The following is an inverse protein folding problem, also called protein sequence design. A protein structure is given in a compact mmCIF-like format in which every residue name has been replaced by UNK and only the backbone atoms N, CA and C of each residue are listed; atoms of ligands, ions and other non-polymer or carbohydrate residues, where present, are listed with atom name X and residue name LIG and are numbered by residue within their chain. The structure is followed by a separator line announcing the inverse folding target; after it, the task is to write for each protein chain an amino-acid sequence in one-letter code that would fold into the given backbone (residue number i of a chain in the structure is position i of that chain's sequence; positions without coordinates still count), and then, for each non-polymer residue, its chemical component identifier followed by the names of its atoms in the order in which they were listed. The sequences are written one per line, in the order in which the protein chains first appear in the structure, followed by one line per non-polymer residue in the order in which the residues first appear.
data_IF_751328375103
#
_entry.id   IF_751328375103
#
_cell.length_a   1.000
_cell.length_b   1.000
_cell.length_c   1.000
_cell.angle_alpha   90.00
_cell.angle_beta   90.00
_cell.angle_gamma   90.00
#
_symmetry.space_group_name_H-M   'P 1'
#
loop_
_entity.id
_entity.type
_entity.pdbx_description
1 polymer ?
#
# COMPACT_ATOMS: atom_id res chain seq x y z
N UNK A 1 -11.47 22.62 2.16
CA UNK A 1 -10.82 21.52 3.29
C UNK A 1 -9.48 21.26 2.09
N UNK A 2 -8.06 21.19 2.96
CA UNK A 2 -7.38 20.57 2.79
C UNK A 2 -7.65 19.11 3.02
N UNK A 3 -7.18 18.02 2.14
CA UNK A 3 -6.98 16.44 2.03
C UNK A 3 -6.66 16.43 3.27
N UNK A 4 -5.52 16.90 4.15
CA UNK A 4 -5.09 16.55 5.54
C UNK A 4 -6.13 16.67 6.17
N UNK A 5 -7.08 17.85 6.55
CA UNK A 5 -8.16 17.53 7.80
C UNK A 5 -9.50 17.25 7.35
N UNK A 6 -9.91 16.26 6.20
CA UNK A 6 -10.68 15.14 5.89
C UNK A 6 -10.16 13.99 6.91
N UNK A 7 -8.94 13.64 6.27
CA UNK A 7 -7.93 12.29 6.45
C UNK A 7 -7.67 12.50 8.45
N UNK A 8 -7.81 13.25 9.22
CA UNK A 8 -7.69 13.09 10.50
C UNK A 8 -9.29 13.19 11.13
N UNK A 9 -10.38 13.03 10.25
CA UNK A 9 -11.25 12.61 11.25
C UNK A 9 -12.30 11.60 10.77
N UNK A 10 -11.58 10.48 10.03
CA UNK A 10 -11.77 9.06 9.56
C UNK A 10 -11.54 8.35 10.68
N UNK A 11 -12.56 7.66 11.38
CA UNK A 11 -13.01 6.47 12.70
C UNK A 11 -11.29 5.73 12.88
N UNK A 12 -11.62 5.21 13.50
CA UNK A 12 -10.12 4.10 14.02
C UNK A 12 -9.85 3.45 13.91
N UNK A 13 -10.85 2.63 12.42
CA UNK A 13 -10.69 1.46 12.34
C UNK A 13 -9.93 1.63 10.75
N UNK A 14 -9.41 2.84 10.25
CA UNK A 14 -8.87 3.01 8.61
C UNK A 14 -7.47 3.43 8.61
N UNK A 15 -6.88 2.60 8.81
CA UNK A 15 -5.18 3.08 8.85
C UNK A 15 -5.47 4.33 7.04
N UNK A 16 -5.70 5.50 7.46
CA UNK A 16 -5.20 6.54 6.60
C UNK A 16 -3.66 6.52 6.81
N UNK A 17 -2.45 5.78 5.85
CA UNK A 17 -1.70 6.58 5.78
C UNK A 17 -1.39 6.91 4.69
N UNK A 18 -0.92 8.44 4.68
CA UNK A 18 -0.11 9.15 4.28
C UNK A 18 1.42 8.24 4.02
N UNK A 19 1.57 8.05 2.77
CA UNK A 19 2.47 6.87 2.37
C UNK A 19 3.68 7.50 2.33
N UNK A 20 3.75 8.85 1.89
CA UNK A 20 5.07 9.87 1.87
C UNK A 20 4.38 11.03 1.41
N UNK A 21 5.40 12.10 1.63
CA UNK A 21 5.40 13.26 0.86
C UNK A 21 6.75 12.99 0.17
N UNK A 22 6.55 12.84 -1.23
CA UNK A 22 7.56 12.76 -1.93
C UNK A 22 7.68 14.42 -2.92
N UNK A 23 8.39 14.80 -2.36
CA UNK A 23 9.23 16.07 -3.32
C UNK A 23 10.02 15.51 -3.91
N UNK A 24 9.96 15.74 -5.22
CA UNK A 24 10.53 15.79 -6.31
C UNK A 24 11.07 17.06 -6.40
N UNK A 25 12.39 17.78 -5.42
CA UNK A 25 12.94 18.93 -5.69
C UNK A 25 14.41 18.32 -6.27
N UNK A 26 15.04 18.88 -7.14
CA UNK A 26 16.08 18.50 -7.86
C UNK A 26 17.33 18.26 -7.06
N UNK A 27 17.55 17.85 -6.16
CA UNK A 27 18.57 17.70 -5.12
C UNK A 27 18.07 16.57 -4.09
N UNK A 28 17.97 15.24 -4.27
CA UNK A 28 18.20 14.08 -3.19
C UNK A 28 16.87 13.84 -2.77
N UNK A 29 16.72 12.45 -2.01
CA UNK A 29 15.89 11.86 -1.22
C UNK A 29 15.86 12.60 0.03
N UNK A 30 15.38 13.50 0.49
CA UNK A 30 15.24 13.72 2.14
C UNK A 30 13.92 13.39 2.96
N UNK A 31 14.04 12.02 4.01
CA UNK A 31 13.79 11.54 4.65
C UNK A 31 12.72 12.47 5.98
N UNK A 32 11.97 12.79 6.46
CA UNK A 32 10.91 13.30 7.39
C UNK A 32 10.39 11.90 8.03
N UNK A 33 10.70 11.45 9.05
CA UNK A 33 10.20 10.71 9.66
C UNK A 33 9.49 11.64 11.33
N UNK A 34 8.50 11.77 11.47
CA UNK A 34 8.26 12.10 13.13
C UNK A 34 7.52 11.13 13.68
N UNK A 35 8.45 10.26 14.66
CA UNK A 35 8.05 9.82 16.00
C UNK A 35 7.45 10.45 16.91
N UNK A 36 6.23 9.86 17.12
CA UNK A 36 5.50 10.65 18.34
C UNK A 36 5.96 10.47 19.71
N UNK A 37 6.11 11.29 20.47
CA UNK A 37 6.87 11.44 21.99
C UNK A 37 5.69 11.74 23.01
N UNK A 38 5.64 11.11 24.06
CA UNK A 38 4.46 11.38 24.88
C UNK A 38 4.75 12.36 25.84
N UNK A 39 3.77 13.08 26.63
CA UNK A 39 3.47 14.19 27.33
C UNK A 39 4.34 14.77 28.44
N UNK A 40 5.21 15.35 28.20
CA UNK A 40 5.57 16.29 29.65
C UNK A 40 4.56 17.70 30.04
N UNK A 41 4.08 17.43 31.02
CA UNK A 41 3.67 18.49 31.29
C UNK A 41 4.86 19.74 31.65
N UNK A 42 5.09 20.76 30.91
CA UNK A 42 6.00 21.81 30.97
C UNK A 42 4.96 23.48 30.84
N UNK A 43 5.22 24.15 31.30
CA UNK A 43 4.66 25.69 31.05
C UNK A 43 5.86 26.51 30.41
N UNK A 44 5.41 26.54 28.89
CA UNK A 44 6.06 27.50 28.02
C UNK A 44 5.82 29.09 28.35
N UNK A 45 7.56 29.26 28.95
CA UNK A 45 7.56 31.01 28.96
C UNK A 45 8.02 31.33 27.48
N UNK A 46 7.38 32.49 26.65
CA UNK A 46 7.63 33.28 25.24
C UNK A 46 9.09 33.48 25.52
N UNK A 47 9.76 33.18 24.58
CA UNK A 47 11.06 33.62 24.66
C UNK A 47 11.24 34.46 23.12
N UNK A 48 11.46 35.85 23.96
CA UNK A 48 11.58 37.16 22.50
C UNK A 48 12.76 36.77 21.47
N UNK A 49 12.31 37.22 20.49
CA UNK A 49 12.92 37.29 19.12
C UNK A 49 14.00 38.18 19.20
N UNK A 50 15.11 37.30 18.85
CA UNK A 50 17.06 38.16 18.46
C UNK A 50 16.93 38.04 17.23
N UNK A 51 16.65 39.36 16.43
CA UNK A 51 16.91 39.46 14.93
C UNK A 51 18.51 39.53 14.55
N UNK A 52 18.19 38.16 13.44
CA UNK A 52 19.60 37.53 12.64
C UNK A 52 19.54 38.89 11.28
N UNK A 53 20.63 39.33 11.66
CA UNK A 53 20.73 40.31 10.52
C UNK A 53 21.33 40.04 8.96
N UNK A 54 21.61 38.64 8.85
CA UNK A 54 22.17 38.21 7.88
C UNK A 54 21.37 37.87 6.53
N UNK A 55 19.94 38.06 6.98
CA UNK A 55 18.79 37.36 5.99
C UNK A 55 18.03 38.34 4.95
N UNK A 56 18.87 39.36 5.05
CA UNK A 56 17.82 40.46 4.16
C UNK A 56 18.60 40.29 2.63
N UNK A 57 19.39 39.88 2.01
CA UNK A 57 19.78 39.54 0.97
C UNK A 57 19.78 38.99 -0.03
N UNK A 58 18.50 38.00 0.17
CA UNK A 58 17.87 36.53 -0.80
C UNK A 58 16.44 36.72 -0.68
N UNK A 59 15.49 37.34 -1.60
CA UNK A 59 14.04 37.11 -2.01
C UNK A 59 13.86 35.43 -1.84
N UNK A 60 13.82 34.92 -0.67
CA UNK A 60 13.43 33.69 -0.94
C UNK A 60 11.86 34.00 -1.32
N UNK A 61 11.86 33.68 -2.62
CA UNK A 61 10.66 33.14 -3.57
C UNK A 61 10.20 32.02 -2.89
N UNK A 62 8.86 31.66 -1.84
CA UNK A 62 8.54 31.03 -1.69
C UNK A 62 7.79 30.98 -3.10
N UNK A 63 8.15 29.75 -3.75
CA UNK A 63 7.32 29.17 -4.70
C UNK A 63 6.17 28.55 -4.11
N UNK A 64 5.18 29.00 -4.45
CA UNK A 64 4.01 28.32 -4.31
C UNK A 64 3.64 26.76 -4.95
N UNK A 65 4.10 26.23 -5.11
CA UNK A 65 3.41 24.55 -5.29
C UNK A 65 2.19 24.11 -4.97
N UNK A 66 1.32 24.32 -5.67
CA UNK A 66 -0.06 23.59 -5.61
C UNK A 66 0.72 21.50 -5.89
N UNK A 67 0.47 21.05 -4.48
CA UNK A 67 0.67 19.69 -4.73
C UNK A 67 -0.50 18.81 -5.99
N UNK A 68 0.31 17.73 -6.10
CA UNK A 68 -0.53 16.86 -7.68
C UNK A 68 -0.38 15.56 -6.09
N UNK A 69 -1.89 15.44 -5.92
CA UNK A 69 -2.20 14.55 -5.31
C UNK A 69 -2.82 13.34 -5.97
N UNK A 70 -2.46 12.09 -5.47
CA UNK A 70 -2.75 10.67 -6.10
C UNK A 70 -2.98 9.83 -5.00
N UNK A 71 -4.78 9.47 -4.76
CA UNK A 71 -5.56 8.53 -4.24
C UNK A 71 -4.99 6.93 -4.82
N UNK A 72 -4.46 5.98 -3.68
CA UNK A 72 -4.27 4.60 -4.11
C UNK A 72 -4.80 3.95 -3.25
N UNK A 73 -6.33 3.63 -4.22
CA UNK A 73 -6.68 2.37 -3.21
C UNK A 73 -6.53 0.56 -3.33
N UNK A 74 -6.00 0.10 -2.40
CA UNK A 74 -5.33 -0.94 -2.37
C UNK A 74 -5.87 -1.81 -2.10
N UNK A 75 -6.50 -2.92 -3.10
CA UNK A 75 -6.88 -4.55 -2.98
C UNK A 75 -8.28 -4.48 -2.48
N UNK A 76 -9.08 -3.85 -2.63
CA UNK A 76 -10.39 -3.77 -2.03
C UNK A 76 -10.83 -4.89 -3.04
N UNK A 77 -11.01 -6.18 -3.22
CA UNK A 77 -11.36 -6.76 -3.69
C UNK A 77 -12.22 -8.15 -3.16
N UNK A 78 -13.34 -9.05 -4.07
CA UNK A 78 -14.07 -9.54 -2.94
C UNK A 78 -13.33 -10.80 -2.49
N UNK A 79 -12.54 -11.55 -2.42
CA UNK A 79 -11.42 -12.39 -1.88
C UNK A 79 -10.77 -11.90 -0.64
N UNK A 80 -10.37 -10.81 -0.22
CA UNK A 80 -10.24 -10.21 1.05
C UNK A 80 -11.44 -9.91 1.68
N UNK A 81 -12.59 -9.36 1.45
CA UNK A 81 -13.97 -8.72 2.21
C UNK A 81 -14.66 -10.03 2.67
N UNK A 82 -14.90 -11.01 1.79
CA UNK A 82 -16.19 -11.65 1.58
C UNK A 82 -15.92 -13.14 0.76
N UNK A 83 -14.23 -13.46 0.24
CA UNK A 83 -14.01 -14.26 -0.15
C UNK A 83 -12.75 -15.26 0.40
N UNK A 84 -12.12 -16.35 -0.67
CA UNK A 84 -11.07 -16.89 0.16
C UNK A 84 -10.08 -16.59 0.99
N UNK A 85 -9.96 -15.46 0.86
CA UNK A 85 -8.82 -14.80 1.96
C UNK A 85 -9.67 -13.50 2.72
N UNK A 86 -10.61 -14.06 3.40
CA UNK A 86 -11.63 -13.09 4.04
C UNK A 86 -10.68 -12.36 5.58
N UNK A 87 -10.32 -11.12 5.18
CA UNK A 87 -9.67 -10.24 6.44
C UNK A 87 -10.21 -10.76 7.92
N UNK A 88 -11.75 -10.97 8.11
CA UNK A 88 -12.25 -11.31 9.09
C UNK A 88 -11.79 -12.59 9.89
N UNK A 89 -11.21 -13.66 9.08
CA UNK A 89 -10.51 -14.45 9.34
C UNK A 89 -9.03 -14.99 9.36
N UNK A 90 -8.63 -13.20 9.63
CA UNK A 90 -6.87 -13.34 9.55
C UNK A 90 -6.54 -12.99 11.40
N UNK A 91 -5.44 -12.83 11.59
CA UNK A 91 -5.49 -12.75 12.80
C UNK A 91 -5.24 -11.41 13.29
N UNK A 92 -5.53 -10.38 12.28
CA UNK A 92 -6.42 -8.63 12.73
C UNK A 92 -7.91 -9.13 12.86
N UNK A 93 -8.54 -9.65 12.49
CA UNK A 93 -10.07 -10.04 12.89
C UNK A 93 -10.65 -8.66 12.42
N UNK A 94 -10.36 -7.83 11.59
CA UNK A 94 -11.14 -6.90 11.19
C UNK A 94 -12.47 -6.99 9.56
N UNK A 95 -13.42 -6.50 10.17
CA UNK A 95 -14.64 -6.64 9.01
C UNK A 95 -13.95 -5.65 7.17
N UNK A 96 -13.45 -6.33 6.41
CA UNK A 96 -13.08 -5.57 5.11
C UNK A 96 -14.33 -5.04 4.55
N UNK A 97 -15.14 -4.62 4.66
CA UNK A 97 -16.54 -3.98 4.28
C UNK A 97 -16.41 -2.38 5.28
N UNK A 98 -16.15 -2.65 6.13
CA UNK A 98 -15.44 -1.10 6.86
C UNK A 98 -14.57 0.23 6.15
N UNK A 99 -13.80 -0.37 5.13
CA UNK A 99 -12.83 0.63 4.43
C UNK A 99 -14.07 0.99 3.06
N UNK A 100 -14.53 0.80 3.01
CA UNK A 100 -15.83 1.00 1.46
C UNK A 100 -16.33 2.36 2.01
N UNK A 101 -17.03 2.35 2.64
CA UNK A 101 -17.89 3.75 2.88
C UNK A 101 -16.76 5.17 3.04
N UNK A 102 -15.87 4.98 4.20
CA UNK A 102 -14.55 6.39 4.16
C UNK A 102 -14.01 6.13 2.74
N UNK A 103 -13.57 5.31 1.49
CA UNK A 103 -13.00 5.91 0.35
C UNK A 103 -14.15 5.94 -0.44
N UNK A 104 -15.00 5.81 -0.57
CA UNK A 104 -16.80 6.55 -1.40
C UNK A 104 -16.24 7.90 -0.82
N UNK A 105 -16.74 8.24 0.52
CA UNK A 105 -16.81 9.22 0.94
C UNK A 105 -15.54 9.83 0.19
N UNK A 106 -14.33 10.02 0.61
CA UNK A 106 -12.90 10.38 0.17
C UNK A 106 -13.71 10.82 -1.27
N UNK A 107 -13.22 9.51 -2.14
CA UNK A 107 -13.86 10.07 -3.11
C UNK A 107 -14.75 11.20 -4.09
N UNK A 108 -15.90 11.23 -3.25
CA UNK A 108 -17.11 12.42 -3.56
C UNK A 108 -16.48 13.78 -3.01
N UNK A 109 -15.54 13.62 -1.89
CA UNK A 109 -15.44 15.17 -0.74
C UNK A 109 -14.10 15.62 -1.23
N UNK A 110 -12.83 14.88 -1.68
CA UNK A 110 -11.22 15.39 -2.35
C UNK A 110 -11.75 15.27 -4.01
N UNK A 111 -11.34 16.48 -4.96
CA UNK A 111 -10.98 16.61 -5.57
C UNK A 111 -9.31 16.39 -5.62
N UNK A 112 -9.34 14.52 -6.03
CA UNK A 112 -7.69 13.94 -6.61
C UNK A 112 -7.44 14.18 -7.97
N UNK A 113 -5.85 14.84 -8.29
CA UNK A 113 -5.27 15.19 -9.43
C UNK A 113 -5.37 13.51 -9.86
N UNK A 114 -5.32 12.28 -9.23
CA UNK A 114 -5.33 10.93 -9.94
C UNK A 114 -5.53 10.09 -8.58
N UNK A 115 -6.56 8.68 -9.49
CA UNK A 115 -6.80 7.95 -8.21
C UNK A 115 -6.70 6.48 -9.06
N UNK A 116 -6.15 5.86 -8.30
CA UNK A 116 -5.33 4.17 -8.53
C UNK A 116 -6.10 3.21 -7.46
N UNK A 117 -6.32 2.27 -8.54
CA UNK A 117 -7.12 1.02 -7.51
C UNK A 117 -5.74 -0.37 -8.08
N UNK A 118 -5.13 -0.87 -6.88
CA UNK A 118 -4.62 -1.62 -7.06
C UNK A 118 -5.20 -2.88 -6.89
N UNK A 119 -4.62 -4.30 -7.71
CA UNK A 119 -5.33 -5.51 -7.24
C UNK A 119 -4.34 -6.07 -7.53
N UNK A 120 -4.83 -7.42 -6.69
CA UNK A 120 -4.05 -9.08 -6.73
C UNK A 120 -4.58 -9.60 -7.76
N UNK A 121 -3.58 -10.10 -8.95
CA UNK A 121 -4.21 -10.57 -10.28
C UNK A 121 -3.53 -12.00 -10.15
N UNK A 122 -3.65 -13.29 -9.40
CA UNK A 122 -2.85 -14.21 -9.53
C UNK A 122 -3.20 -15.17 -10.51
N UNK A 123 -2.04 -15.83 -11.49
CA UNK A 123 -2.52 -17.06 -12.16
C UNK A 123 -2.47 -17.92 -11.35
N UNK A 124 -3.05 -19.04 -11.78
CA UNK A 124 -3.51 -20.01 -11.10
C UNK A 124 -2.49 -20.98 -10.59
N UNK A 125 -1.62 -20.86 -11.62
CA UNK A 125 -0.47 -21.99 -10.96
C UNK A 125 0.82 -21.11 -9.67
N UNK A 126 0.33 -19.90 -9.61
CA UNK A 126 1.13 -18.99 -9.11
C UNK A 126 1.52 -19.49 -7.54
N UNK A 127 2.92 -19.09 -7.33
CA UNK A 127 4.10 -19.96 -6.63
C UNK A 127 3.20 -19.64 -4.60
N UNK A 128 2.76 -18.55 -4.51
CA UNK A 128 2.03 -18.35 -3.26
C UNK A 128 0.76 -19.32 -2.86
N UNK A 129 0.11 -20.29 -3.29
CA UNK A 129 -0.82 -20.88 -3.10
C UNK A 129 -0.79 -22.18 -2.14
N UNK A 130 -1.25 -22.45 -1.51
CA UNK A 130 -0.67 -24.06 -0.76
C UNK A 130 -1.26 -24.52 -2.08
N UNK A 131 -2.27 -25.24 -2.57
CA UNK A 131 -2.44 -26.51 -3.56
C UNK A 131 -1.59 -26.35 -4.88
N UNK A 132 -0.92 -25.22 -4.66
CA UNK A 132 0.55 -25.05 -5.97
C UNK A 132 1.93 -25.63 -5.75
N UNK A 133 1.81 -26.03 -3.91
CA UNK A 133 3.18 -26.04 -3.64
C UNK A 133 4.20 -27.60 -3.67
N UNK A 134 3.26 -28.50 -4.57
CA UNK A 134 4.30 -29.33 -5.55
C UNK A 134 4.74 -28.94 -6.57
N UNK A 135 4.17 -28.22 -7.12
CA UNK A 135 4.56 -27.89 -8.74
C UNK A 135 6.52 -26.73 -8.69
N UNK A 136 6.56 -26.92 -7.46
CA UNK A 136 7.91 -26.32 -7.14
C UNK A 136 8.75 -27.11 -6.27
N UNK A 137 10.11 -27.31 -6.57
CA UNK A 137 11.14 -27.91 -5.63
C UNK A 137 11.58 -27.15 -4.60
N UNK A 138 11.06 -27.35 -3.40
CA UNK A 138 11.71 -27.03 -1.89
C UNK A 138 12.65 -27.61 -1.68
N UNK A 139 13.50 -26.43 -1.29
CA UNK A 139 14.75 -26.23 -0.91
C UNK A 139 14.95 -27.33 0.07
N UNK A 140 16.27 -27.91 0.39
CA UNK A 140 16.03 -29.04 1.48
C UNK A 140 16.38 -28.22 2.79
N UNK A 141 16.56 -27.19 3.03
CA UNK A 141 17.21 -25.95 4.02
C UNK A 141 15.16 -25.68 4.51
N UNK A 142 14.40 -25.84 3.88
CA UNK A 142 13.14 -25.39 4.21
C UNK A 142 12.97 -26.21 5.55
N UNK A 143 12.23 -25.36 6.21
CA UNK A 143 11.76 -26.28 7.58
C UNK A 143 10.27 -27.24 7.51
N UNK A 144 9.96 -26.79 6.26
CA UNK A 144 8.61 -27.03 6.06
C UNK A 144 8.70 -28.87 4.08
N UNK A 145 7.98 -29.21 4.07
CA UNK A 145 8.14 -29.67 2.65
C UNK A 145 6.16 -29.62 2.21
N UNK A 146 6.15 -30.37 1.26
CA UNK A 146 5.23 -30.22 0.28
C UNK A 146 4.13 -31.33 0.83
N UNK A 147 4.36 -32.22 1.93
CA UNK A 147 3.75 -33.18 2.78
C UNK A 147 2.99 -32.86 4.23
N UNK A 148 3.35 -31.64 4.78
CA UNK A 148 3.40 -31.04 6.33
C UNK A 148 3.27 -29.74 5.96
N UNK A 149 3.12 -28.76 4.71
CA UNK A 149 3.22 -27.71 4.95
C UNK A 149 1.70 -26.91 5.17
N UNK A 150 1.31 -26.03 5.72
CA UNK A 150 -0.21 -25.44 5.73
C UNK A 150 -0.49 -24.28 5.20
N UNK A 151 -1.56 -24.25 5.33
CA UNK A 151 -2.23 -22.58 5.00
C UNK A 151 -1.54 -21.57 5.77
N UNK A 152 -1.05 -20.65 5.11
CA UNK A 152 0.01 -19.39 6.28
C UNK A 152 1.75 -19.74 6.83
N UNK A 153 2.08 -20.97 6.34
CA UNK A 153 3.18 -21.10 6.61
C UNK A 153 4.22 -20.63 5.46
N UNK A 154 5.46 -20.73 6.20
CA UNK A 154 6.33 -20.53 5.22
C UNK A 154 7.50 -21.87 4.57
N UNK A 155 7.62 -21.54 3.19
CA UNK A 155 8.46 -22.86 2.63
C UNK A 155 9.95 -21.56 1.99
N UNK A 156 10.66 -22.54 1.94
CA UNK A 156 11.94 -22.48 0.74
C UNK A 156 12.09 -22.81 -0.27
N UNK A 157 11.44 -22.10 -1.59
CA UNK A 157 11.64 -22.92 -2.81
C UNK A 157 12.87 -22.88 -3.41
N UNK A 158 13.59 -24.11 -4.22
CA UNK A 158 14.21 -23.90 -4.28
C UNK A 158 15.02 -23.03 -6.03
N UNK A 159 16.23 -22.35 -5.98
CA UNK A 159 16.20 -21.93 -6.96
C UNK A 159 17.37 -21.04 -6.85
N UNK A 160 18.02 -20.50 -7.88
CA UNK A 160 19.43 -19.36 -8.00
C UNK A 160 18.54 -17.97 -8.08
N UNK A 161 18.33 -17.54 -6.58
CA UNK A 161 18.57 -17.51 -5.10
C UNK A 161 17.01 -18.65 -4.73
N UNK A 162 17.47 -19.36 -3.68
CA UNK A 162 16.21 -19.48 -2.36
C UNK A 162 15.38 -18.87 -2.47
N UNK A 163 14.12 -18.83 -2.31
CA UNK A 163 13.05 -17.74 -1.79
C UNK A 163 11.96 -18.80 -1.12
N UNK A 164 12.34 -17.78 0.18
CA UNK A 164 10.99 -17.83 0.91
C UNK A 164 10.00 -17.38 0.39
N UNK A 165 8.74 -18.11 0.53
CA UNK A 165 7.48 -17.66 0.04
C UNK A 165 6.31 -18.32 1.41
N UNK A 166 5.73 -17.31 1.79
CA UNK A 166 4.27 -17.62 2.80
C UNK A 166 3.31 -18.40 2.22
N UNK A 167 2.96 -19.20 2.10
CA UNK A 167 1.65 -19.94 1.64
C UNK A 167 0.25 -19.39 2.33
N UNK A 168 -0.77 -19.05 1.02
CA UNK A 168 -1.80 -18.65 1.16
C UNK A 168 -3.06 -19.61 0.31
N UNK A 169 -4.57 -19.66 0.83
CA UNK A 169 -5.63 -20.23 0.51
C UNK A 169 -5.24 -19.01 -1.27
N UNK A 170 -5.93 -20.36 -2.68
CA UNK A 170 -6.46 -19.40 -3.85
C UNK A 170 -7.12 -18.35 -3.58
N UNK A 171 -6.72 -17.14 -4.19
CA UNK A 171 -7.32 -15.70 -3.93
C UNK A 171 -7.27 -15.30 -5.06
N UNK A 172 -7.72 -13.66 -5.42
CA UNK A 172 -7.52 -12.84 -6.56
C UNK A 172 -7.01 -13.82 -7.82
N UNK A 173 -7.63 -15.18 -8.33
CA UNK A 173 -7.33 -15.85 -9.34
C UNK A 173 -7.54 -14.58 -10.63
N UNK A 174 -7.23 -14.48 -11.21
CA UNK A 174 -7.48 -13.88 -12.68
C UNK A 174 -8.23 -13.98 -13.12
N UNK A 175 -9.30 -13.29 -13.82
CA UNK A 175 -10.44 -13.15 -14.09
C UNK A 175 -11.82 -14.33 -13.39
N UNK A 176 -11.28 -13.97 -12.09
CA UNK A 176 -12.45 -14.51 -11.41
C UNK A 176 -13.42 -13.39 -10.39
N UNK A 177 -14.55 -14.39 -9.86
CA UNK A 177 -15.16 -13.21 -8.88
C UNK A 177 -14.08 -12.63 -8.20
N UNK A 178 -13.58 -13.35 -7.06
CA UNK A 178 -12.76 -12.95 -5.83
C UNK A 178 -11.29 -12.17 -6.44
N UNK A 179 -11.12 -12.08 -7.85
CA UNK A 179 -10.16 -11.11 -8.32
C UNK A 179 -10.87 -10.12 -8.60
N UNK A 180 -12.26 -9.51 -8.73
CA UNK A 180 -12.96 -8.25 -8.75
C UNK A 180 -12.81 -7.47 -7.74
N UNK A 181 -13.04 -5.88 -8.16
CA UNK A 181 -12.81 -4.83 -6.86
C UNK A 181 -14.42 -5.05 -6.48
N UNK A 182 -14.35 -5.02 -5.31
CA UNK A 182 -15.62 -5.43 -4.71
C UNK A 182 -16.78 -4.32 -4.92
N UNK A 183 -18.06 -4.83 -5.30
CA UNK A 183 -19.21 -3.96 -6.13
C UNK A 183 -19.79 -2.89 -5.46
N UNK A 184 -19.34 -2.57 -4.03
CA UNK A 184 -19.86 -1.38 -3.04
C UNK A 184 -18.88 -0.16 -2.74
N UNK A 185 -17.70 -0.75 -3.84
CA UNK A 185 -16.51 0.16 -3.82
C UNK A 185 -16.85 1.42 -5.45
N UNK A 186 -16.67 2.08 -4.82
CA UNK A 186 -16.86 3.68 -6.07
C UNK A 186 -15.72 3.31 -7.37
N UNK A 187 -15.63 2.82 -8.32
CA UNK A 187 -14.91 3.41 -9.62
C UNK A 187 -14.59 4.58 -9.77
N UNK A 188 -14.19 5.18 -10.15
CA UNK A 188 -14.02 6.52 -11.10
C UNK A 188 -14.10 6.07 -12.40
N UNK A 189 -14.46 7.41 -13.24
CA UNK A 189 -14.19 6.95 -15.07
C UNK A 189 -13.06 7.02 -15.33
N UNK A 190 -11.81 7.98 -14.68
CA UNK A 190 -10.59 8.13 -15.10
C UNK A 190 -9.54 7.25 -14.17
N UNK A 191 -10.04 6.64 -13.52
CA UNK A 191 -9.30 5.72 -12.47
C UNK A 191 -8.47 4.48 -13.20
N UNK A 192 -7.03 4.49 -12.44
CA UNK A 192 -6.47 3.63 -13.01
C UNK A 192 -6.34 2.64 -12.03
N UNK A 193 -6.26 1.34 -12.91
CA UNK A 193 -6.26 -0.14 -12.76
C UNK A 193 -4.78 -0.23 -12.59
N UNK A 194 -3.81 -1.01 -11.15
CA UNK A 194 -2.72 -1.97 -11.30
C UNK A 194 -2.51 -3.12 -10.93
N UNK A 195 -2.39 -4.05 -11.83
CA UNK A 195 -2.34 -5.17 -11.40
C UNK A 195 -0.92 -5.76 -10.81
N UNK A 196 -0.87 -6.27 -9.67
CA UNK A 196 0.33 -7.17 -9.16
C UNK A 196 0.23 -8.39 -8.82
N UNK A 197 0.93 -9.54 -8.64
CA UNK A 197 1.53 -10.80 -8.47
C UNK A 197 1.18 -11.40 -9.64
N UNK A 198 1.27 -10.72 -10.94
CA UNK A 198 0.81 -11.52 -12.31
C UNK A 198 1.74 -12.62 -13.18
N UNK A 199 3.21 -12.67 -11.81
CA UNK A 199 4.20 -13.01 -12.08
C UNK A 199 3.72 -14.42 -11.74
N UNK A 200 3.72 -15.87 -12.04
CA UNK A 200 3.45 -17.27 -11.14
C UNK A 200 4.89 -17.76 -10.48
N UNK A 201 5.95 -17.06 -10.60
CA UNK A 201 7.24 -17.48 -9.96
C UNK A 201 7.66 -16.39 -8.56
N UNK A 202 6.57 -15.30 -8.66
CA UNK A 202 7.05 -14.28 -7.69
C UNK A 202 5.97 -13.82 -7.39
N UNK A 203 5.70 -13.56 -5.83
CA UNK A 203 4.82 -12.72 -4.90
C UNK A 203 5.10 -11.60 -5.07
N UNK A 204 4.27 -10.55 -4.62
CA UNK A 204 4.23 -9.54 -4.83
C UNK A 204 2.95 -8.83 -3.88
N UNK A 205 3.69 -8.01 -2.91
CA UNK A 205 2.98 -8.07 -1.76
C UNK A 205 2.95 -6.18 -1.67
N UNK A 206 3.83 -5.47 -2.29
CA UNK A 206 4.07 -4.18 -2.54
C UNK A 206 3.52 -4.00 -3.89
N UNK A 207 2.60 -2.75 -3.74
CA UNK A 207 1.74 -2.39 -5.09
C UNK A 207 3.12 -1.42 -5.74
N UNK A 208 4.21 -1.09 -4.92
CA UNK A 208 5.51 -0.36 -5.59
C UNK A 208 6.16 -1.45 -6.48
N UNK A 209 6.52 -2.62 -5.44
CA UNK A 209 7.80 -3.42 -6.03
C UNK A 209 7.53 -5.17 -6.02
N UNK A 210 7.68 -5.45 -6.57
CA UNK A 210 7.74 -7.22 -6.51
C UNK A 210 8.54 -7.58 -4.94
N UNK A 211 8.56 -8.95 -4.75
CA UNK A 211 8.95 -9.30 -3.45
C UNK A 211 10.54 -9.61 -3.68
N UNK A 212 10.93 -9.62 -5.27
CA UNK A 212 12.30 -10.01 -5.16
C UNK A 212 13.05 -8.67 -5.94
N UNK A 213 12.10 -7.49 -5.77
CA UNK A 213 12.55 -6.09 -6.64
C UNK A 213 12.87 -5.91 -7.94
N UNK A 214 12.52 -6.88 -9.09
CA UNK A 214 13.25 -7.57 -9.84
C UNK A 214 12.40 -6.84 -11.11
N UNK A 215 11.07 -6.50 -10.98
CA UNK A 215 10.04 -6.38 -11.52
C UNK A 215 9.22 -4.49 -10.83
N UNK A 216 9.45 -3.50 -11.57
CA UNK A 216 8.68 -2.10 -10.88
C UNK A 216 6.98 -2.60 -11.42
N UNK A 217 5.94 -2.03 -10.39
CA UNK A 217 4.52 -2.36 -11.13
C UNK A 217 4.54 -1.17 -11.96
N UNK A 218 3.32 -0.73 -12.78
CA UNK A 218 3.07 0.23 -13.46
C UNK A 218 3.30 1.47 -12.54
N UNK A 219 2.43 1.15 -11.07
CA UNK A 219 2.40 2.68 -10.66
C UNK A 219 3.39 3.44 -10.50
N UNK A 220 4.45 3.38 -10.22
CA UNK A 220 5.79 4.04 -10.00
C UNK A 220 5.73 5.16 -11.76
N UNK A 221 5.61 4.21 -12.42
CA UNK A 221 5.79 5.24 -14.10
C UNK A 221 4.32 5.76 -14.14
N UNK A 222 2.93 5.71 -13.21
CA UNK A 222 2.45 5.94 -13.94
C UNK A 222 2.45 7.70 -12.92
N UNK A 223 2.78 6.90 -11.62
CA UNK A 223 2.93 8.39 -10.33
C UNK A 223 3.50 9.21 -11.37
N UNK A 224 4.59 9.10 -11.66
CA UNK A 224 5.79 10.19 -12.18
C UNK A 224 5.56 10.17 -13.25
N UNK A 225 4.39 10.23 -14.24
CA UNK A 225 4.01 10.79 -15.98
C UNK A 225 3.41 11.77 -15.04
N UNK A 226 2.37 11.11 -14.10
CA UNK A 226 0.94 12.23 -13.77
C UNK A 226 1.56 13.29 -12.84
N UNK A 227 2.78 13.53 -12.35
CA UNK A 227 3.64 14.46 -11.43
C UNK A 227 3.63 14.11 -10.06
N UNK A 228 2.47 13.20 -9.53
CA UNK A 228 2.01 13.30 -8.20
C UNK A 228 3.25 13.98 -7.42
N UNK A 229 3.11 14.79 -6.61
CA UNK A 229 3.71 14.99 -5.22
C UNK A 229 3.64 14.21 -4.07
N UNK A 230 2.10 13.88 -3.65
CA UNK A 230 1.47 13.75 -2.53
C UNK A 230 0.29 12.14 -3.04
N UNK A 231 0.98 11.11 -2.34
CA UNK A 231 0.39 9.82 -2.39
C UNK A 231 -0.29 9.82 -0.56
N UNK A 232 -1.80 9.46 -1.17
CA UNK A 232 -2.54 9.16 -0.11
C UNK A 232 -2.62 7.64 -0.10
N UNK A 233 -2.98 6.72 1.03
CA UNK A 233 -2.97 5.37 0.40
C UNK A 233 -3.95 4.90 1.27
N UNK A 234 -5.25 4.14 1.54
CA UNK A 234 -5.84 3.38 1.97
C UNK A 234 -6.18 1.79 1.15
N UNK A 235 -7.00 1.06 1.92
CA UNK A 235 -7.63 -0.17 1.86
C UNK A 235 -6.67 -1.38 2.38
N UNK A 236 -6.58 -2.71 1.74
CA UNK A 236 -6.36 -4.26 2.50
C UNK A 236 -5.48 -4.79 2.15
N UNK A 237 -4.86 -5.51 2.72
CA UNK A 237 -5.23 -5.65 4.70
C UNK A 237 -3.97 -4.87 5.05
N UNK A 238 -3.92 -4.01 6.03
CA UNK A 238 -3.24 -3.12 6.37
C UNK A 238 -2.01 -3.75 7.52
N UNK A 239 -1.75 -5.04 7.64
CA UNK A 239 -0.63 -5.83 7.97
C UNK A 239 0.47 -6.36 7.09
N UNK A 240 -0.30 -6.37 5.37
CA UNK A 240 0.37 -7.18 4.52
C UNK A 240 0.84 -6.13 3.22
N UNK A 241 -0.27 -5.71 2.28
CA UNK A 241 -0.45 -4.91 1.37
C UNK A 241 -0.20 -3.71 1.44
N UNK A 242 -0.81 -3.00 2.32
CA UNK A 242 -1.19 -1.48 2.81
C UNK A 242 0.53 -1.14 3.81
N UNK A 243 0.67 -1.86 4.60
CA UNK A 243 2.33 -1.64 5.56
C UNK A 243 3.43 -1.72 4.67
N UNK A 244 3.22 -2.54 3.56
CA UNK A 244 4.57 -2.47 2.70
C UNK A 244 4.67 -1.83 1.57
N UNK A 245 3.41 -0.75 1.53
CA UNK A 245 3.36 0.30 0.81
C UNK A 245 3.85 1.93 1.45
N UNK A 246 3.73 1.88 2.66
CA UNK A 246 3.99 2.63 3.13
C UNK A 246 5.34 2.80 4.09
N UNK A 247 6.00 1.62 3.70
CA UNK A 247 7.79 1.61 4.49
C UNK A 247 8.48 1.90 3.44
#
# INVERSE_FOLDING_TARGET
MTPKSVLDNVGQGVVLGVAAHFSFVSYGLVWLYGAPNEPQSGEVKPVQPRHCTVCAAYPMRSTIVRPISAFLIVDVQNDFISGSLNISNCSAQQNGLEVIEPINKLLDTVDFDAVFYSLDWHPSDHVSFIDNIKQRPIHPTSPLNADNAQVYDTVIFAGPPPMKQRLWPRHCVQDSWGSELHKDLKVVEHGVKVYKGTNPEVDSYSVFWDNKKLSDTTLCAQLRLKGSTDIYVCGLAYDVCVGKCAG
#
